data_IF_456833692423
#
_entry.id   IF_456833692423
#
_cell.length_a   1.000
_cell.length_b   1.000
_cell.length_c   1.000
_cell.angle_alpha   90.00
_cell.angle_beta   90.00
_cell.angle_gamma   90.00
#
_symmetry.space_group_name_H-M   'P 1'
#
loop_
_entity.id
_entity.type
_entity.pdbx_description
1 polymer ?
#
# COMPACT_ATOMS: atom_id res chain seq x y z
N UNK A 1 9.90 -9.30 21.77
CA UNK A 1 10.03 -8.75 20.75
C UNK A 1 9.13 -7.30 21.02
N UNK A 2 8.75 -6.22 21.43
CA UNK A 2 8.28 -5.09 21.55
C UNK A 2 7.03 -5.55 20.31
N UNK A 3 5.46 -5.59 21.08
CA UNK A 3 4.72 -5.48 20.13
C UNK A 3 4.47 -4.45 18.80
N UNK A 4 4.17 -5.05 18.05
CA UNK A 4 4.15 -4.41 16.59
C UNK A 4 2.45 -4.11 16.13
N UNK A 5 1.67 -3.44 16.09
CA UNK A 5 0.31 -3.82 15.46
C UNK A 5 0.63 -2.82 14.42
N UNK A 6 0.11 -3.62 12.82
CA UNK A 6 0.15 -3.23 11.43
C UNK A 6 -1.15 -2.26 11.57
N UNK A 7 -1.03 -0.70 11.27
CA UNK A 7 -1.81 0.21 11.27
C UNK A 7 -2.28 1.18 9.90
N UNK A 8 -1.45 0.85 8.29
CA UNK A 8 -1.43 1.10 7.23
C UNK A 8 -0.70 0.34 6.35
N UNK A 9 -1.56 0.27 4.80
CA UNK A 9 -0.93 0.16 3.83
C UNK A 9 -0.03 1.27 2.94
N UNK A 10 1.48 0.69 2.63
CA UNK A 10 1.90 1.65 1.95
C UNK A 10 1.37 1.42 0.80
N UNK A 11 1.00 2.12 -0.49
CA UNK A 11 0.09 2.47 -1.54
C UNK A 11 1.06 2.92 -2.64
N UNK A 12 1.84 2.71 -3.94
CA UNK A 12 2.31 3.39 -4.77
C UNK A 12 1.38 3.36 -6.01
N UNK A 13 1.64 4.33 -7.15
CA UNK A 13 1.07 4.42 -8.58
C UNK A 13 1.95 4.30 -9.15
N UNK A 14 1.65 2.97 -9.89
CA UNK A 14 3.02 2.96 -11.22
C UNK A 14 2.46 2.87 -13.05
N UNK A 15 1.31 3.33 -12.58
CA UNK A 15 0.75 3.66 -14.33
C UNK A 15 -0.61 3.94 -14.29
N UNK A 16 -0.96 3.91 -15.37
CA UNK A 16 -2.64 3.65 -15.61
C UNK A 16 -3.26 2.78 -16.97
N UNK A 17 -4.26 2.12 -16.76
CA UNK A 17 -4.73 1.28 -17.64
C UNK A 17 -6.26 2.16 -18.16
N UNK A 18 -6.40 1.38 -19.57
CA UNK A 18 -7.77 1.48 -19.48
C UNK A 18 -8.99 0.45 -19.44
N UNK A 19 -10.05 0.62 -18.99
CA UNK A 19 -11.24 -0.88 -18.65
C UNK A 19 -11.58 -0.84 -19.75
N UNK A 20 -11.32 -1.92 -20.23
CA UNK A 20 -11.91 -2.27 -21.71
C UNK A 20 -13.80 -2.38 -22.12
N UNK A 21 -14.15 -2.79 -20.39
CA UNK A 21 -15.64 -2.56 -20.07
C UNK A 21 -16.33 -0.98 -20.04
N UNK A 22 -15.63 -0.13 -19.25
CA UNK A 22 -16.39 0.92 -19.01
C UNK A 22 -15.50 2.48 -20.02
N UNK A 23 -14.31 1.61 -20.65
CA UNK A 23 -13.84 3.03 -21.26
C UNK A 23 -12.76 3.68 -20.32
N UNK A 24 -12.81 3.70 -18.91
CA UNK A 24 -12.64 4.58 -18.11
C UNK A 24 -11.26 4.30 -17.74
N UNK A 25 -9.74 5.76 -17.64
CA UNK A 25 -8.90 5.55 -17.04
C UNK A 25 -8.55 5.82 -15.96
N UNK A 26 -8.44 4.18 -15.22
CA UNK A 26 -8.06 3.56 -14.18
C UNK A 26 -6.30 3.58 -13.66
N UNK A 27 -6.17 4.07 -12.38
CA UNK A 27 -4.75 3.84 -12.24
C UNK A 27 -5.09 2.74 -11.52
N UNK A 28 -2.87 2.28 -12.03
CA UNK A 28 -2.03 0.83 -11.25
C UNK A 28 -2.07 0.82 -10.27
N UNK A 29 -2.47 0.60 -8.97
CA UNK A 29 -1.78 0.59 -7.84
C UNK A 29 -0.78 -0.49 -7.15
N UNK A 30 0.16 -0.66 -6.69
CA UNK A 30 0.99 -1.67 -5.75
C UNK A 30 1.31 -1.27 -4.22
N UNK A 31 0.95 -2.32 -3.54
CA UNK A 31 1.16 -2.21 -2.18
C UNK A 31 3.11 -2.47 -1.98
N UNK A 32 3.42 -1.84 -1.42
CA UNK A 32 5.05 -1.69 -1.42
C UNK A 32 5.32 -2.32 0.14
N UNK A 33 4.68 -1.81 1.09
CA UNK A 33 4.95 -2.54 2.37
C UNK A 33 3.64 -2.09 3.47
N UNK A 34 3.93 -1.90 4.51
CA UNK A 34 3.03 -1.76 5.83
C UNK A 34 3.83 -0.79 7.31
N UNK A 35 2.83 0.03 7.33
CA UNK A 35 3.08 1.09 8.70
C UNK A 35 2.79 -0.34 9.89
N UNK A 36 3.75 -0.09 11.08
CA UNK A 36 3.75 -0.61 12.31
C UNK A 36 3.83 0.70 13.33
N UNK A 37 3.08 0.36 14.46
CA UNK A 37 2.75 1.07 15.76
C UNK A 37 3.46 0.07 16.77
N UNK A 38 4.82 1.27 17.51
CA UNK A 38 5.41 0.19 18.77
C UNK A 38 4.46 0.62 19.50
N UNK A 39 4.45 -0.23 20.74
CA UNK A 39 4.57 -0.06 21.97
C UNK A 39 4.23 1.28 23.07
N UNK A 40 5.98 2.14 22.57
CA UNK A 40 6.38 3.25 22.72
C UNK A 40 5.75 4.23 21.80
N UNK A 41 4.32 4.26 21.01
CA UNK A 41 4.00 4.88 20.15
C UNK A 41 4.56 5.20 18.83
N UNK A 42 6.28 4.73 18.01
CA UNK A 42 6.73 5.48 17.44
C UNK A 42 6.34 3.89 16.35
N UNK A 43 6.08 5.18 15.13
CA UNK A 43 5.92 4.33 13.33
C UNK A 43 6.96 3.94 13.26
N UNK A 44 7.15 2.39 12.30
CA UNK A 44 7.85 1.96 11.41
C UNK A 44 7.34 1.93 9.98
N UNK A 45 7.77 1.92 9.23
CA UNK A 45 7.50 1.35 7.76
C UNK A 45 8.37 0.16 7.33
N UNK A 46 7.80 -0.85 7.34
CA UNK A 46 8.31 -1.90 6.73
C UNK A 46 8.28 -1.49 5.07
N UNK A 47 8.72 -1.95 4.27
CA UNK A 47 9.42 -2.35 2.85
C UNK A 47 9.16 -3.79 2.29
N UNK A 48 8.24 -4.05 1.62
CA UNK A 48 8.06 -5.57 1.55
C UNK A 48 8.60 -5.60 -0.13
N UNK A 49 8.57 -4.87 -0.99
CA UNK A 49 8.72 -4.48 -2.43
C UNK A 49 9.00 -3.41 -2.74
N UNK A 50 9.75 -3.27 -3.86
CA UNK A 50 9.98 -2.23 -4.79
C UNK A 50 9.47 -2.40 -6.26
N UNK A 51 9.14 -0.77 -6.88
CA UNK A 51 8.86 -1.41 -7.94
C UNK A 51 10.49 -0.85 -8.91
N UNK A 52 9.91 -1.80 -10.23
CA UNK A 52 11.65 -2.02 -11.11
C UNK A 52 11.02 -1.79 -12.18
N UNK A 53 11.91 -1.74 -13.27
CA UNK A 53 11.79 -1.17 -14.73
C UNK A 53 10.33 -0.47 -15.29
N UNK A 54 9.55 -0.40 -15.93
CA UNK A 54 8.71 0.59 -16.32
C UNK A 54 7.90 1.43 -15.60
N UNK A 55 7.38 0.16 -14.08
CA UNK A 55 6.65 0.27 -12.99
C UNK A 55 7.48 1.89 -12.33
N UNK A 56 8.66 1.39 -12.23
CA UNK A 56 9.43 2.42 -11.18
C UNK A 56 9.64 4.16 -12.21
N UNK A 57 9.93 3.80 -13.48
CA UNK A 57 9.70 5.01 -14.10
C UNK A 57 8.52 5.89 -14.06
N UNK A 58 7.21 4.95 -14.17
CA UNK A 58 5.85 5.63 -13.62
C UNK A 58 5.73 6.07 -11.96
N UNK A 59 6.41 5.89 -11.53
CA UNK A 59 6.21 6.18 -10.03
C UNK A 59 6.78 7.45 -9.28
N UNK A 60 6.15 8.16 -9.38
CA UNK A 60 6.40 9.78 -8.57
C UNK A 60 7.26 10.23 -7.41
N UNK A 61 7.39 8.62 -6.71
CA UNK A 61 8.45 8.70 -5.44
C UNK A 61 7.26 8.94 -4.40
N UNK A 62 5.95 9.18 -4.83
CA UNK A 62 5.04 9.20 -3.76
C UNK A 62 4.31 7.88 -3.09
N UNK A 63 4.08 7.74 -1.71
CA UNK A 63 3.84 7.00 -1.34
C UNK A 63 2.36 7.03 -0.64
N UNK A 64 1.16 6.48 -0.63
CA UNK A 64 -0.31 6.71 -0.14
C UNK A 64 -0.19 6.04 0.88
N UNK A 65 -0.62 5.85 2.05
CA UNK A 65 -0.65 5.12 3.47
C UNK A 65 -2.34 5.46 3.55
N UNK A 66 -3.05 4.13 3.66
CA UNK A 66 -4.22 4.00 3.71
C UNK A 66 -4.52 2.57 5.17
N UNK A 67 -5.23 3.82 5.68
CA UNK A 67 -5.79 2.32 7.02
C UNK A 67 -5.83 0.88 6.55
N UNK A 68 -5.50 0.07 7.27
CA UNK A 68 -5.26 -1.30 7.38
C UNK A 68 -7.34 -1.52 8.11
N UNK A 69 -8.10 -2.17 7.41
CA UNK A 69 -9.48 -1.76 7.70
C UNK A 69 -9.38 -3.16 8.99
N UNK A 70 -9.68 -2.74 10.12
CA UNK A 70 -10.00 -4.12 11.30
C UNK A 70 -10.86 -4.69 10.64
N UNK A 71 -10.30 -5.98 10.52
CA UNK A 71 -11.21 -7.07 9.90
C UNK A 71 -12.47 -7.00 10.95
N UNK A 72 -13.19 -7.32 10.54
CA UNK A 72 -14.57 -7.38 10.98
C UNK A 72 -14.61 -8.49 10.68
N UNK A 73 -14.76 -9.20 12.01
CA UNK A 73 -14.78 -11.00 11.61
C UNK A 73 -15.62 -11.12 11.01
N UNK A 74 -15.35 -11.90 10.06
CA UNK A 74 -16.30 -12.52 8.99
C UNK A 74 -16.66 -13.81 9.82
N UNK A 75 -18.34 -13.70 10.38
CA UNK A 75 -18.68 -14.87 10.35
C UNK A 75 -18.20 -16.53 9.83
N UNK A 76 -18.01 -17.12 10.11
CA UNK A 76 -17.67 -18.84 9.80
C UNK A 76 -18.00 -19.55 11.72
#
# INVERSE_FOLDING_TARGET
MAEMKPVEKMVIVTGQWQDPQSGQTKYRYMTIGRVFERSNGQRVSLIDAMPVGEAAKNWNGWVNYYPIDEQSGGQQ
#
